data_IF_312095034133
#
_entry.id   IF_312095034133
#
_cell.length_a   1.000
_cell.length_b   1.000
_cell.length_c   1.000
_cell.angle_alpha   90.00
_cell.angle_beta   90.00
_cell.angle_gamma   90.00
#
_symmetry.space_group_name_H-M   'P 1'
#
loop_
_entity.id
_entity.type
_entity.pdbx_description
1 polymer ?
#
# COMPACT_ATOMS: atom_id res chain seq x y z
N UNK A 1 -33.03 -22.50 -1.95
CA UNK A 1 -31.99 -21.65 -0.38
C UNK A 1 -32.64 -21.14 0.57
N UNK A 2 -32.30 -21.99 1.64
CA UNK A 2 -33.58 -21.69 2.60
C UNK A 2 -32.48 -20.56 3.35
N UNK A 3 -33.15 -19.02 2.99
CA UNK A 3 -32.63 -18.05 3.87
C UNK A 3 -32.96 -17.74 5.43
N UNK A 4 -32.37 -18.89 6.01
CA UNK A 4 -32.11 -19.02 7.30
C UNK A 4 -30.92 -18.15 8.37
N UNK A 5 -31.50 -17.44 9.26
CA UNK A 5 -30.45 -16.81 9.87
C UNK A 5 -30.58 -17.62 11.60
N UNK A 6 -28.97 -17.39 11.71
CA UNK A 6 -29.14 -17.46 13.20
C UNK A 6 -28.23 -16.47 14.20
N UNK A 7 -27.98 -16.31 15.46
CA UNK A 7 -27.61 -15.75 16.54
C UNK A 7 -26.19 -16.45 17.14
N UNK A 8 -25.52 -15.68 17.20
CA UNK A 8 -24.32 -16.66 17.73
C UNK A 8 -23.62 -15.29 19.27
N UNK A 9 -23.69 -15.73 20.05
CA UNK A 9 -23.74 -15.51 21.20
C UNK A 9 -21.65 -15.26 20.83
N UNK A 10 -21.01 -14.25 21.26
CA UNK A 10 -19.79 -13.94 21.07
C UNK A 10 -19.43 -12.88 22.10
N UNK A 11 -18.30 -12.56 22.08
CA UNK A 11 -17.67 -11.51 23.13
C UNK A 11 -16.88 -10.84 21.78
N UNK A 12 -16.76 -11.67 20.96
CA UNK A 12 -15.90 -10.49 19.67
C UNK A 12 -15.81 -11.16 18.32
N UNK A 13 -15.38 -10.21 17.49
CA UNK A 13 -15.32 -11.24 15.76
C UNK A 13 -14.31 -10.11 15.13
N UNK A 14 -13.33 -10.75 14.80
CA UNK A 14 -12.80 -10.42 13.89
C UNK A 14 -12.50 -10.74 12.30
N UNK A 15 -12.36 -9.81 11.52
CA UNK A 15 -12.46 -10.03 10.22
C UNK A 15 -11.61 -10.42 8.94
N UNK A 16 -11.06 -11.54 8.76
CA UNK A 16 -9.60 -11.63 7.65
C UNK A 16 -10.08 -12.33 6.64
N UNK A 17 -10.68 -11.66 5.58
CA UNK A 17 -11.42 -12.19 4.60
C UNK A 17 -10.31 -11.29 3.48
N UNK A 18 -9.13 -10.77 4.09
CA UNK A 18 -7.97 -10.08 2.78
C UNK A 18 -8.17 -8.68 2.66
N UNK A 19 -7.03 -8.02 2.08
CA UNK A 19 -7.51 -6.22 1.76
C UNK A 19 -7.43 -6.46 0.50
N UNK A 20 -7.65 -5.09 0.09
CA UNK A 20 -7.84 -4.90 -1.12
C UNK A 20 -7.03 -3.39 -1.13
N UNK A 21 -6.03 -3.15 -1.63
CA UNK A 21 -4.85 -2.05 -2.02
C UNK A 21 -6.10 -0.69 -2.02
N UNK A 22 -5.72 0.29 -2.19
CA UNK A 22 -6.39 1.58 -2.64
C UNK A 22 -5.74 1.90 -4.04
N UNK A 23 -5.27 0.76 -5.16
CA UNK A 23 -4.38 1.33 -5.91
C UNK A 23 -5.20 1.25 -7.17
N UNK A 24 -6.44 0.73 -7.59
CA UNK A 24 -7.33 0.68 -8.67
C UNK A 24 -6.77 2.05 -9.89
N UNK A 25 -6.76 3.64 -9.32
CA UNK A 25 -6.64 4.79 -10.01
C UNK A 25 -5.01 4.41 -10.93
N UNK A 26 -4.53 3.91 -10.10
CA UNK A 26 -2.68 3.36 -10.78
C UNK A 26 -2.93 2.68 -11.69
N UNK A 27 -3.58 1.42 -11.99
CA UNK A 27 -3.79 0.46 -12.89
C UNK A 27 -3.06 0.50 -14.07
N UNK A 28 -2.09 -0.06 -14.69
CA UNK A 28 -1.60 0.11 -15.88
C UNK A 28 -0.32 1.32 -15.98
N UNK A 29 -0.21 2.22 -14.85
CA UNK A 29 0.41 3.33 -14.72
C UNK A 29 1.31 3.44 -14.27
N UNK A 30 1.48 2.22 -13.30
CA UNK A 30 2.87 2.27 -12.33
C UNK A 30 3.00 0.62 -12.28
N UNK A 31 4.18 -0.08 -11.68
CA UNK A 31 3.77 -1.77 -11.52
C UNK A 31 3.70 -2.36 -10.44
N UNK A 32 2.46 -2.97 -10.67
CA UNK A 32 1.80 -3.52 -9.50
C UNK A 32 1.71 -5.30 -9.45
N UNK A 33 1.86 -5.68 -8.38
CA UNK A 33 1.70 -7.14 -8.20
C UNK A 33 0.21 -7.45 -8.66
N UNK A 34 -0.01 -9.26 -8.45
CA UNK A 34 -0.84 -9.76 -8.73
C UNK A 34 -2.39 -9.63 -7.88
N UNK A 35 -1.81 -9.30 -6.72
CA UNK A 35 -2.90 -8.36 -5.45
C UNK A 35 -3.04 -7.04 -6.10
N UNK A 36 -2.14 -6.70 -6.65
CA UNK A 36 -2.92 -4.93 -7.33
C UNK A 36 -1.84 -4.22 -5.71
N UNK A 37 -0.68 -4.53 -5.21
CA UNK A 37 0.21 -3.79 -4.16
C UNK A 37 0.99 -2.88 -5.59
N UNK A 38 1.46 -1.81 -4.96
CA UNK A 38 2.73 -1.22 -5.97
C UNK A 38 3.99 -1.86 -5.63
N UNK A 39 5.18 -1.89 -7.22
CA UNK A 39 5.94 -2.72 -6.41
C UNK A 39 7.04 -1.12 -6.27
N UNK A 40 8.20 -1.38 -5.38
CA UNK A 40 8.60 -0.62 -5.08
C UNK A 40 10.24 -1.06 -5.40
N UNK A 41 11.17 -0.03 -5.55
CA UNK A 41 12.51 -0.79 -5.35
C UNK A 41 13.01 -1.15 -4.44
N UNK A 42 13.35 -2.28 -4.28
CA UNK A 42 13.63 -2.79 -2.56
C UNK A 42 14.92 -1.77 -1.71
N UNK A 43 14.10 -1.44 -0.62
CA UNK A 43 15.08 -0.39 0.27
C UNK A 43 14.65 0.94 -0.29
N UNK A 44 13.89 1.37 -0.91
CA UNK A 44 12.86 2.82 -1.59
C UNK A 44 11.53 2.79 -1.62
N UNK A 45 11.08 3.86 -1.75
CA UNK A 45 10.24 4.28 -2.12
C UNK A 45 9.70 4.42 -3.27
N UNK A 46 11.01 4.10 -4.08
CA UNK A 46 10.61 4.66 -5.79
C UNK A 46 9.91 3.30 -6.43
N UNK A 47 8.83 4.06 -7.65
CA UNK A 47 8.52 3.03 -8.46
C UNK A 47 9.04 2.78 -9.70
N UNK A 48 8.40 1.67 -10.35
CA UNK A 48 9.02 2.00 -11.74
C UNK A 48 8.96 3.33 -12.84
N UNK A 49 8.18 4.17 -12.27
CA UNK A 49 8.00 5.31 -13.39
C UNK A 49 9.01 6.45 -12.14
N UNK A 50 10.26 7.69 -12.70
CA UNK A 50 10.58 8.53 -12.44
C UNK A 50 10.07 9.18 -11.72
N UNK A 51 9.88 9.73 -10.34
CA UNK A 51 9.07 10.80 -10.07
C UNK A 51 7.69 10.05 -8.79
N UNK A 52 7.53 9.48 -9.19
CA UNK A 52 6.38 8.73 -8.53
C UNK A 52 6.66 7.82 -7.50
N UNK A 53 6.41 8.03 -5.95
CA UNK A 53 6.65 7.20 -5.24
C UNK A 53 5.43 6.50 -4.38
N UNK A 54 5.60 5.55 -3.45
CA UNK A 54 5.07 4.54 -2.82
C UNK A 54 5.17 4.24 -1.50
N UNK A 55 4.28 4.40 -0.41
CA UNK A 55 4.44 4.55 0.57
C UNK A 55 3.06 3.80 1.56
N UNK A 56 3.75 2.83 2.56
CA UNK A 56 2.58 2.32 3.75
C UNK A 56 1.63 1.04 3.27
N UNK A 57 0.50 0.96 3.41
CA UNK A 57 -0.21 -0.30 3.06
C UNK A 57 -0.14 -0.53 1.70
N UNK A 58 -0.39 0.30 0.84
CA UNK A 58 -0.01 0.21 -0.91
C UNK A 58 0.61 -0.26 -1.49
N UNK A 59 2.13 -0.48 -0.77
CA UNK A 59 3.45 -1.17 -0.83
C UNK A 59 3.54 -2.59 -0.10
N UNK A 60 2.98 -2.28 1.35
CA UNK A 60 3.17 -3.55 2.28
C UNK A 60 1.70 -4.47 2.21
N UNK A 61 2.36 -5.51 2.07
CA UNK A 61 1.05 -6.54 1.94
C UNK A 61 1.01 -7.51 3.35
N UNK A 62 2.59 -7.25 4.00
CA UNK A 62 3.27 -8.35 5.21
C UNK A 62 2.86 -7.55 6.67
N UNK A 63 3.41 -6.15 6.86
CA UNK A 63 2.94 -5.54 8.59
C UNK A 63 2.03 -5.00 8.54
N UNK A 64 1.81 -4.52 7.75
CA UNK A 64 0.31 -3.43 7.56
C UNK A 64 0.15 -2.51 9.12
N UNK A 65 1.16 -2.06 9.20
CA UNK A 65 1.03 -1.40 10.90
C UNK A 65 0.94 0.36 10.46
N UNK A 66 0.38 0.80 11.56
CA UNK A 66 0.76 2.43 11.25
C UNK A 66 2.02 2.64 11.54
N UNK A 67 2.93 2.02 12.21
CA UNK A 67 4.19 2.35 12.34
C UNK A 67 5.33 2.08 11.35
N UNK A 68 4.93 1.40 10.95
CA UNK A 68 5.73 0.87 9.33
C UNK A 68 5.16 1.96 8.31
N UNK A 69 4.18 2.09 8.15
CA UNK A 69 3.32 3.12 7.16
C UNK A 69 4.03 4.82 7.49
N UNK A 70 4.17 4.71 8.89
CA UNK A 70 4.99 6.20 8.81
C UNK A 70 5.94 6.47 8.28
N UNK A 71 6.76 4.96 8.74
CA UNK A 71 8.15 4.84 8.67
C UNK A 71 8.58 5.23 6.97
N UNK A 72 7.78 4.11 6.19
CA UNK A 72 7.83 4.65 4.33
C UNK A 72 7.36 5.90 4.35
N UNK A 73 6.34 6.33 4.90
CA UNK A 73 5.69 7.81 4.47
C UNK A 73 7.35 8.93 4.73
N UNK A 74 7.75 8.79 5.75
CA UNK A 74 8.74 9.77 6.21
C UNK A 74 10.13 9.53 4.61
N UNK A 75 10.11 8.00 4.66
CA UNK A 75 11.24 8.05 3.60
C UNK A 75 10.81 8.25 2.25
N UNK A 76 9.39 8.27 1.63
CA UNK A 76 9.02 8.90 0.02
C UNK A 76 9.29 10.31 0.15
N UNK A 77 8.84 11.05 1.80
CA UNK A 77 8.81 12.79 1.56
C UNK A 77 10.57 12.91 0.98
N UNK A 78 11.47 12.08 1.85
CA UNK A 78 12.37 12.07 1.68
C UNK A 78 13.38 12.56 0.22
N UNK A 79 12.78 10.67 -0.48
CA UNK A 79 12.76 10.81 -1.86
C UNK A 79 12.56 11.70 -2.83
N UNK A 80 11.39 12.26 -2.27
CA UNK A 80 10.60 12.79 -3.51
C UNK A 80 11.49 14.62 -3.72
N UNK A 81 11.91 14.95 -2.00
CA UNK A 81 12.10 15.74 -1.92
C UNK A 81 14.17 15.76 -3.16
N UNK A 82 14.79 15.02 -2.82
CA UNK A 82 15.98 14.59 -3.34
C UNK A 82 15.69 15.13 -4.73
N UNK A 83 14.68 14.03 -5.08
CA UNK A 83 14.37 13.89 -6.93
C UNK A 83 13.90 15.43 -7.22
N UNK A 84 13.31 16.09 -6.29
CA UNK A 84 12.57 17.73 -7.22
C UNK A 84 14.01 18.14 -7.35
N UNK A 85 14.77 18.61 -5.94
CA UNK A 85 16.24 19.13 -6.01
C UNK A 85 16.81 18.93 -7.24
N UNK A 86 17.06 17.47 -7.78
CA UNK A 86 17.98 16.94 -8.76
C UNK A 86 16.97 17.83 -10.24
N UNK A 87 15.53 17.85 -10.20
CA UNK A 87 15.14 18.75 -11.38
C UNK A 87 15.82 20.12 -11.68
N UNK A 88 16.40 20.39 -11.04
CA UNK A 88 17.24 22.46 -10.93
C UNK A 88 18.07 22.31 -11.28
N UNK A 89 19.09 21.29 -11.64
CA UNK A 89 20.37 20.96 -11.92
C UNK A 89 20.54 20.95 -13.40
#
# INVERSE_FOLDING_TARGET
MTKKSSEISTQGCFVAIGHTPATEPFKNKIEMDEDGYIIVQQGTTKTDVPGIFAAGDCVDKVYRQAVTAAGLGCMSALESEKYIASLGD
#
